data_IF_827256361038
#
_entry.id   IF_827256361038
#
_cell.length_a   1.000
_cell.length_b   1.000
_cell.length_c   1.000
_cell.angle_alpha   90.00
_cell.angle_beta   90.00
_cell.angle_gamma   90.00
#
_symmetry.space_group_name_H-M   'P 1'
#
loop_
_entity.id
_entity.type
_entity.pdbx_description
1 polymer ?
#
# COMPACT_ATOMS: atom_id res chain seq x y z
N UNK A 1 18.62 30.74 -0.99
CA UNK A 1 19.56 30.39 -0.35
C UNK A 1 19.33 29.05 0.45
N UNK A 2 18.35 27.56 0.14
CA UNK A 2 18.27 27.07 1.24
C UNK A 2 18.40 25.55 0.54
N UNK A 3 18.99 24.70 -0.58
CA UNK A 3 19.12 23.69 -1.53
C UNK A 3 20.49 22.79 -1.08
N UNK A 4 21.13 22.87 0.01
CA UNK A 4 22.29 22.83 0.31
C UNK A 4 22.46 21.87 1.18
N UNK A 5 21.20 21.37 2.14
CA UNK A 5 21.53 20.16 3.39
C UNK A 5 20.98 18.70 2.42
N UNK A 6 20.68 18.36 1.18
CA UNK A 6 20.25 17.55 0.87
C UNK A 6 21.16 15.84 0.45
N UNK A 7 22.49 16.09 0.66
CA UNK A 7 23.24 14.62 0.70
C UNK A 7 22.83 13.66 1.85
N UNK A 8 22.38 14.00 3.08
CA UNK A 8 22.66 13.17 3.98
C UNK A 8 20.87 12.69 3.75
N UNK A 9 19.72 12.96 3.88
CA UNK A 9 18.48 13.02 3.52
C UNK A 9 19.06 11.59 2.08
N UNK A 10 19.40 12.18 1.80
CA UNK A 10 19.32 11.20 0.15
C UNK A 10 20.06 9.84 0.25
N UNK A 11 21.36 9.57 1.44
CA UNK A 11 21.87 8.52 1.95
C UNK A 11 21.36 8.11 3.08
N UNK A 12 20.16 8.75 3.96
CA UNK A 12 19.24 8.06 4.63
C UNK A 12 18.53 7.31 4.13
N UNK A 13 17.66 7.74 3.08
CA UNK A 13 16.92 6.88 1.94
C UNK A 13 17.15 6.42 1.42
N UNK A 14 18.65 6.38 0.61
CA UNK A 14 19.50 5.30 -0.04
C UNK A 14 19.70 3.97 0.96
N UNK A 15 20.16 4.63 2.22
CA UNK A 15 20.43 3.41 3.48
C UNK A 15 19.06 2.61 3.81
N UNK A 16 17.53 3.25 3.90
CA UNK A 16 16.41 2.52 4.06
C UNK A 16 16.37 1.67 2.92
N UNK A 17 16.67 2.05 1.54
CA UNK A 17 16.08 1.55 0.12
C UNK A 17 17.08 0.00 0.04
N UNK A 18 18.24 -0.26 0.61
CA UNK A 18 19.17 -0.61 0.60
C UNK A 18 18.90 -2.51 1.38
N UNK A 19 17.54 -2.07 1.96
CA UNK A 19 17.21 -3.46 2.45
C UNK A 19 18.29 -4.12 3.73
N UNK A 20 18.90 -2.96 4.29
CA UNK A 20 19.28 -3.06 5.67
C UNK A 20 17.88 -3.45 6.34
N UNK A 21 17.31 -4.76 6.98
CA UNK A 21 16.59 -5.16 7.84
C UNK A 21 16.36 -3.78 8.89
N UNK A 22 15.28 -2.89 8.53
CA UNK A 22 14.83 -2.21 9.21
C UNK A 22 14.44 -3.00 10.49
N UNK A 23 14.93 -3.29 11.46
CA UNK A 23 14.40 -3.85 12.72
C UNK A 23 13.05 -2.86 13.12
N UNK A 24 12.22 -3.77 13.47
CA UNK A 24 10.62 -4.24 13.53
C UNK A 24 9.53 -3.16 13.74
N UNK A 25 11.00 -2.28 15.26
CA UNK A 25 10.46 -0.98 15.76
C UNK A 25 10.69 0.38 14.84
N UNK A 26 10.91 0.41 13.61
CA UNK A 26 10.77 1.47 12.74
C UNK A 26 9.52 1.75 12.21
N UNK A 27 8.58 0.59 11.38
CA UNK A 27 6.96 0.56 10.81
C UNK A 27 6.38 0.83 12.01
N UNK A 28 6.60 0.74 13.19
CA UNK A 28 4.92 1.13 14.10
C UNK A 28 4.98 2.66 14.05
N UNK A 29 6.03 3.75 14.10
CA UNK A 29 5.54 5.18 14.26
C UNK A 29 5.46 5.58 12.97
N UNK A 30 5.80 5.11 11.80
CA UNK A 30 4.88 5.38 10.39
C UNK A 30 3.41 4.84 10.59
N UNK A 31 2.75 3.88 10.94
CA UNK A 31 1.27 3.86 10.83
C UNK A 31 0.72 4.34 12.31
N UNK A 32 1.25 4.54 13.57
CA UNK A 32 0.64 5.46 14.65
C UNK A 32 0.80 7.03 14.13
N UNK A 33 1.57 7.35 13.53
CA UNK A 33 1.87 8.66 13.31
C UNK A 33 0.59 9.37 12.37
N UNK A 34 -0.09 8.76 11.18
CA UNK A 34 -1.11 9.16 10.81
C UNK A 34 -2.57 9.06 11.58
N UNK A 35 -2.54 7.98 11.90
CA UNK A 35 -3.60 7.60 13.21
C UNK A 35 -3.19 8.70 14.47
N UNK A 36 -2.59 9.19 14.93
CA UNK A 36 -2.15 10.51 15.60
C UNK A 36 -2.67 11.45 15.38
N UNK A 37 -2.01 11.58 14.21
CA UNK A 37 -2.42 13.51 13.17
C UNK A 37 -4.35 13.17 13.23
N UNK A 38 -4.78 11.98 12.49
CA UNK A 38 -6.49 12.08 12.53
C UNK A 38 -6.88 12.32 14.02
N UNK A 39 -6.71 11.74 14.49
CA UNK A 39 -7.58 11.73 16.29
C UNK A 39 -7.37 13.50 16.81
N UNK A 40 -6.09 13.99 16.38
CA UNK A 40 -5.79 15.62 16.56
C UNK A 40 -6.57 16.20 16.24
N UNK A 41 -6.55 15.80 14.69
CA UNK A 41 -7.53 17.00 13.33
C UNK A 41 -9.55 16.34 13.93
N UNK A 42 -9.67 15.45 14.65
CA UNK A 42 -11.21 15.31 15.17
C UNK A 42 -11.19 16.05 16.63
N UNK A 43 -10.03 15.78 17.07
CA UNK A 43 -10.51 16.27 18.22
C UNK A 43 -11.06 18.00 17.84
N UNK A 44 -9.74 19.01 17.82
CA UNK A 44 -9.58 19.77 17.57
C UNK A 44 -10.81 20.47 16.57
N UNK A 45 -11.36 19.69 15.75
CA UNK A 45 -12.70 19.82 15.20
C UNK A 45 -13.74 19.69 16.73
N UNK A 46 -13.79 19.05 16.95
CA UNK A 46 -14.96 18.84 18.14
C UNK A 46 -14.53 19.88 18.93
N UNK A 47 -13.43 20.20 19.55
CA UNK A 47 -13.70 21.71 20.36
C UNK A 47 -14.02 22.51 19.82
N UNK A 48 -13.66 23.04 18.42
CA UNK A 48 -14.02 24.03 17.72
C UNK A 48 -16.02 24.31 17.53
N UNK A 49 -16.21 23.12 17.05
CA UNK A 49 -18.01 23.18 17.12
C UNK A 49 -18.63 23.01 18.66
N UNK A 50 -17.99 22.50 19.51
CA UNK A 50 -18.81 22.60 21.09
C UNK A 50 -18.44 24.11 21.53
N UNK A 51 -16.98 24.85 21.38
CA UNK A 51 -17.08 26.16 21.69
C UNK A 51 -17.47 27.20 21.38
N UNK A 52 -17.77 27.02 19.60
CA UNK A 52 -18.99 28.20 18.96
C UNK A 52 -20.22 27.62 18.72
N UNK A 53 -21.25 27.19 19.30
CA UNK A 53 -22.20 26.49 18.71
C UNK A 53 -23.46 27.09 17.74
N UNK A 54 -23.40 28.72 18.12
CA UNK A 54 -23.60 29.63 17.37
C UNK A 54 -23.23 29.42 15.69
N UNK A 55 -21.88 28.89 15.52
CA UNK A 55 -21.28 29.17 14.24
C UNK A 55 -21.90 27.83 13.63
N UNK A 56 -22.45 27.03 13.86
CA UNK A 56 -22.84 25.56 13.71
C UNK A 56 -23.78 25.24 12.41
N UNK A 57 -24.40 25.63 12.01
CA UNK A 57 -25.39 26.34 10.47
C UNK A 57 -25.40 24.23 9.79
N UNK A 58 -26.70 24.36 9.74
CA UNK A 58 -27.35 22.78 9.20
C UNK A 58 -27.32 23.45 7.54
N UNK A 59 -26.42 22.62 6.38
CA UNK A 59 -26.48 22.40 5.19
C UNK A 59 -27.71 22.47 4.97
N UNK A 60 -28.51 23.19 3.64
CA UNK A 60 -29.11 23.03 3.33
C UNK A 60 -30.24 21.85 2.27
N UNK A 61 -28.96 21.20 1.98
CA UNK A 61 -29.94 19.66 1.89
C UNK A 61 -29.78 18.84 3.16
N UNK A 62 -29.72 19.15 4.75
CA UNK A 62 -29.84 18.93 5.80
C UNK A 62 -29.19 17.35 6.02
N UNK A 63 -27.86 17.02 5.19
CA UNK A 63 -27.37 15.56 5.43
C UNK A 63 -26.42 16.08 6.38
N UNK A 64 -25.74 17.64 6.98
CA UNK A 64 -24.20 17.57 7.46
C UNK A 64 -24.39 18.88 8.07
N UNK A 65 -23.88 19.25 9.24
CA UNK A 65 -23.50 20.65 9.87
C UNK A 65 -22.36 20.62 9.39
N UNK A 66 -22.14 22.03 8.74
CA UNK A 66 -21.15 22.91 8.82
C UNK A 66 -21.19 24.17 9.59
N UNK A 67 -19.47 24.56 10.15
CA UNK A 67 -19.15 25.83 10.63
C UNK A 67 -18.99 26.93 9.79
N UNK A 68 -19.20 28.29 9.99
CA UNK A 68 -19.71 29.18 9.23
C UNK A 68 -18.07 29.59 8.95
N UNK A 69 -17.47 29.55 10.49
CA UNK A 69 -15.96 29.95 9.96
C UNK A 69 -15.10 29.42 9.27
N UNK A 70 -13.93 30.19 8.15
CA UNK A 70 -13.38 29.84 7.44
C UNK A 70 -12.13 28.99 7.85
N UNK A 71 -12.02 29.08 9.13
CA UNK A 71 -10.72 28.65 9.96
C UNK A 71 -10.41 27.46 9.58
N UNK A 72 -10.78 26.92 10.07
CA UNK A 72 -10.90 25.29 10.05
C UNK A 72 -10.92 24.09 8.55
N UNK A 73 -11.27 25.33 7.57
CA UNK A 73 -10.92 24.80 6.18
C UNK A 73 -9.76 25.40 5.73
N UNK A 74 -9.15 26.64 5.77
CA UNK A 74 -7.52 27.18 5.97
C UNK A 74 -7.01 26.36 6.69
N UNK A 75 -6.87 25.85 7.82
CA UNK A 75 -5.66 24.91 8.22
C UNK A 75 -5.61 23.51 7.56
N UNK A 76 -7.25 22.99 8.04
CA UNK A 76 -7.07 21.62 6.95
C UNK A 76 -6.54 21.70 5.50
N UNK A 77 -6.51 23.01 4.67
CA UNK A 77 -6.05 23.25 3.47
C UNK A 77 -4.36 23.02 3.38
N UNK A 78 -4.16 23.64 4.34
CA UNK A 78 -2.35 24.22 4.58
C UNK A 78 -2.04 22.70 4.95
N UNK A 79 -2.48 22.05 5.95
CA UNK A 79 -1.93 20.51 6.26
C UNK A 79 -2.21 19.65 4.89
N UNK A 80 -3.04 19.41 4.18
CA UNK A 80 -3.31 18.42 3.13
C UNK A 80 -2.60 18.99 1.87
N UNK A 81 -2.24 20.37 1.68
CA UNK A 81 -1.11 20.79 0.59
C UNK A 81 0.31 20.29 1.22
N UNK A 82 0.86 20.47 2.43
CA UNK A 82 1.96 20.15 2.84
C UNK A 82 2.02 18.53 2.34
N UNK A 83 1.16 17.73 3.05
CA UNK A 83 1.17 16.49 3.54
C UNK A 83 1.35 15.77 1.52
N UNK A 84 0.45 16.87 0.78
CA UNK A 84 0.46 16.50 -0.92
C UNK A 84 2.46 16.49 -1.77
N UNK A 85 2.58 17.72 -1.04
CA UNK A 85 4.08 18.29 -1.64
C UNK A 85 4.47 16.95 -1.24
N UNK A 86 4.81 16.51 0.01
CA UNK A 86 5.49 15.42 0.76
C UNK A 86 5.78 14.37 0.06
N UNK A 87 3.74 14.07 -0.06
CA UNK A 87 3.88 12.70 -0.84
C UNK A 87 4.46 13.11 -2.76
N UNK A 88 4.31 13.73 -3.33
CA UNK A 88 5.06 13.63 -4.64
C UNK A 88 6.79 13.91 -4.75
N UNK A 89 7.10 14.34 -3.72
CA UNK A 89 8.45 14.36 -3.00
C UNK A 89 9.15 12.95 -3.32
N UNK A 90 8.64 12.40 -2.07
CA UNK A 90 8.54 10.71 -2.27
C UNK A 90 8.17 10.37 -3.17
N UNK A 91 7.16 10.48 -4.08
CA UNK A 91 7.19 9.67 -5.45
C UNK A 91 8.21 9.54 -6.47
N UNK A 92 9.06 11.17 -6.92
CA UNK A 92 9.75 12.02 -7.29
C UNK A 92 10.87 10.91 -7.33
N UNK A 93 11.57 10.70 -5.54
CA UNK A 93 12.58 10.36 -5.21
C UNK A 93 12.59 8.52 -5.47
N UNK A 94 11.21 7.69 -5.31
CA UNK A 94 11.15 6.50 -5.53
C UNK A 94 11.27 6.46 -7.46
N UNK A 95 10.65 7.03 -7.86
CA UNK A 95 10.63 7.32 -9.37
C UNK A 95 12.04 7.52 -10.03
N UNK A 96 12.89 7.49 -9.04
CA UNK A 96 14.35 8.47 -9.78
C UNK A 96 14.90 6.57 -9.19
N UNK A 97 14.90 6.47 -8.13
CA UNK A 97 15.59 5.24 -7.16
C UNK A 97 15.30 3.68 -8.38
N UNK A 98 13.72 3.90 -8.87
CA UNK A 98 13.54 2.61 -9.26
C UNK A 98 14.18 2.99 -11.34
N UNK A 99 14.13 3.95 -11.68
CA UNK A 99 14.87 3.98 -13.03
C UNK A 99 16.59 4.00 -12.96
N UNK A 100 16.92 4.55 -12.33
CA UNK A 100 18.74 4.26 -11.40
C UNK A 100 18.83 2.61 -11.14
N UNK A 101 17.94 2.06 -11.06
CA UNK A 101 17.66 0.26 -10.46
C UNK A 101 17.65 -0.43 -11.90
N UNK A 102 16.24 0.16 -12.76
CA UNK A 102 16.27 -0.09 -13.81
C UNK A 102 17.56 -0.49 -14.95
N UNK A 103 18.09 1.31 -14.98
CA UNK A 103 19.59 1.14 -15.99
C UNK A 103 20.44 0.36 -15.63
N UNK A 104 20.80 0.24 -14.01
CA UNK A 104 22.01 -0.60 -13.73
C UNK A 104 21.95 -2.15 -13.62
N UNK A 105 20.37 -2.48 -13.83
CA UNK A 105 20.27 -4.54 -13.95
C UNK A 105 20.08 -3.98 -15.18
N UNK A 106 20.02 -3.44 -16.32
CA UNK A 106 19.76 -3.77 -18.05
C UNK A 106 21.18 -3.57 -18.66
N UNK A 107 22.37 -3.67 -17.41
CA UNK A 107 23.71 -3.81 -17.63
C UNK A 107 24.40 -4.75 -17.24
N UNK A 108 23.79 -5.30 -16.37
CA UNK A 108 23.97 -6.86 -15.79
C UNK A 108 23.31 -7.91 -15.43
N UNK A 109 23.60 -8.58 -16.84
CA UNK A 109 22.58 -9.89 -16.96
C UNK A 109 22.64 -11.36 -15.85
N UNK A 110 23.18 -10.99 -14.87
CA UNK A 110 23.88 -11.97 -13.89
C UNK A 110 24.49 -12.36 -12.65
N UNK A 111 23.17 -11.02 -11.54
CA UNK A 111 23.64 -11.36 -10.03
C UNK A 111 22.33 -11.56 -9.62
N UNK A 112 21.74 -12.77 -9.72
CA UNK A 112 21.41 -13.73 -8.42
C UNK A 112 21.05 -13.19 -6.96
N UNK A 113 19.73 -13.54 -6.83
CA UNK A 113 19.31 -14.10 -5.84
C UNK A 113 18.81 -13.54 -4.48
N UNK A 114 18.76 -11.86 -4.39
CA UNK A 114 18.01 -10.85 -3.54
C UNK A 114 17.16 -10.36 -4.27
N UNK A 115 16.44 -9.88 -6.01
CA UNK A 115 15.83 -9.29 -5.96
C UNK A 115 14.22 -10.02 -6.53
N UNK A 116 13.75 -9.21 -4.66
CA UNK A 116 12.47 -8.99 -4.96
C UNK A 116 11.70 -8.09 -5.99
N UNK A 117 11.33 -8.48 -7.12
CA UNK A 117 10.82 -7.57 -7.96
C UNK A 117 9.67 -6.46 -7.72
N UNK A 118 10.39 -5.46 -7.83
CA UNK A 118 9.98 -3.99 -7.00
C UNK A 118 8.63 -4.31 -7.41
N UNK A 119 7.44 -4.11 -6.65
CA UNK A 119 5.95 -4.16 -7.32
C UNK A 119 5.37 -2.49 -8.15
N UNK A 120 5.81 -2.97 -9.42
CA UNK A 120 5.58 -1.60 -10.47
C UNK A 120 4.02 -1.45 -10.05
N UNK A 121 3.32 -2.28 -10.05
CA UNK A 121 1.52 -1.92 -9.96
C UNK A 121 1.18 -1.12 -8.84
N UNK A 122 1.82 -0.98 -7.36
CA UNK A 122 1.92 0.00 -6.19
C UNK A 122 2.37 0.76 -6.66
N UNK A 123 3.11 1.03 -7.53
CA UNK A 123 4.46 2.70 -7.64
C UNK A 123 3.05 3.18 -9.06
N UNK A 124 2.10 2.55 -9.58
CA UNK A 124 1.08 3.22 -10.72
C UNK A 124 0.16 3.61 -9.74
N UNK A 125 0.10 2.82 -8.87
CA UNK A 125 -1.09 2.89 -7.67
C UNK A 125 -1.24 4.09 -7.42
N UNK A 126 -0.09 4.27 -7.01
CA UNK A 126 0.05 5.42 -5.93
C UNK A 126 0.49 6.96 -6.72
N UNK A 127 0.82 7.14 -7.99
CA UNK A 127 0.62 8.11 -8.70
C UNK A 127 -0.94 8.01 -9.07
N UNK A 128 -1.31 7.58 -9.49
CA UNK A 128 -2.68 7.48 -9.61
C UNK A 128 -4.02 8.35 -8.62
N UNK A 129 -3.28 7.68 -7.47
CA UNK A 129 -4.00 8.37 -6.10
C UNK A 129 -3.55 9.75 -5.75
N UNK A 130 -2.48 9.86 -6.09
CA UNK A 130 -1.92 11.18 -5.78
C UNK A 130 -2.13 12.06 -6.92
N UNK A 131 -2.11 12.03 -8.28
CA UNK A 131 -2.72 12.85 -9.31
C UNK A 131 -4.43 13.30 -9.35
N UNK A 132 -5.25 12.01 -8.16
CA UNK A 132 -6.29 12.38 -7.98
C UNK A 132 -6.28 13.78 -6.51
N UNK A 133 -6.11 13.25 -5.69
CA UNK A 133 -5.21 14.48 -4.63
C UNK A 133 -5.40 15.38 -5.25
N UNK A 134 -4.04 15.97 -6.05
CA UNK A 134 -3.67 16.88 -6.86
C UNK A 134 -4.65 17.76 -7.90
N UNK A 135 -5.50 16.67 -8.38
CA UNK A 135 -6.73 17.67 -9.26
C UNK A 135 -7.81 17.92 -8.72
N UNK A 136 -8.39 17.23 -7.11
CA UNK A 136 -9.39 17.58 -6.22
C UNK A 136 -8.61 18.89 -5.34
N UNK A 137 -7.75 19.10 -5.12
CA UNK A 137 -6.93 20.48 -4.63
C UNK A 137 -7.28 21.43 -5.54
N UNK A 138 -6.73 21.23 -6.76
CA UNK A 138 -6.84 21.95 -8.08
C UNK A 138 -8.47 22.62 -8.03
N UNK A 139 -9.08 21.76 -8.54
CA UNK A 139 -10.47 22.11 -8.19
C UNK A 139 -10.99 23.06 -7.34
N UNK A 140 -10.50 22.53 -6.26
CA UNK A 140 -11.02 23.15 -5.04
C UNK A 140 -10.36 24.76 -4.74
N UNK A 141 -9.12 25.30 -5.43
CA UNK A 141 -8.69 26.21 -5.86
C UNK A 141 -8.85 27.30 -6.86
N UNK A 142 -9.58 26.10 -7.77
CA UNK A 142 -10.07 26.99 -8.54
C UNK A 142 -11.82 27.81 -8.36
N UNK A 143 -12.52 27.17 -7.77
CA UNK A 143 -13.84 27.31 -7.41
C UNK A 143 -13.30 28.55 -5.97
N UNK A 144 -12.74 28.36 -5.09
CA UNK A 144 -12.43 29.20 -4.30
C UNK A 144 -12.07 30.63 -4.87
N UNK A 145 -11.18 30.26 -6.04
CA UNK A 145 -11.26 32.19 -7.09
C UNK A 145 -12.41 32.20 -7.98
N UNK A 146 -12.98 31.56 -7.70
CA UNK A 146 -14.87 31.81 -8.53
C UNK A 146 -15.83 31.61 -7.80
N UNK A 147 -16.38 32.29 -6.51
CA UNK A 147 -17.16 32.25 -5.74
C UNK A 147 -18.71 31.84 -6.14
N UNK A 148 -18.98 32.71 -7.57
CA UNK A 148 -20.30 33.35 -7.69
C UNK A 148 -20.88 31.52 -8.81
N UNK A 149 -20.31 30.28 -8.67
CA UNK A 149 -20.88 29.10 -8.94
C UNK A 149 -21.36 28.29 -8.29
N UNK A 150 -22.17 28.16 -7.48
CA UNK A 150 -23.42 26.82 -6.75
C UNK A 150 -22.10 26.18 -6.57
N UNK A 151 -22.56 26.14 -4.90
CA UNK A 151 -21.82 25.26 -3.61
C UNK A 151 -22.20 23.91 -3.56
N UNK A 152 -23.39 23.57 -4.47
CA UNK A 152 -23.56 21.70 -4.10
C UNK A 152 -22.76 21.06 -4.67
N UNK A 153 -21.49 21.33 -5.76
CA UNK A 153 -20.87 20.37 -5.84
C UNK A 153 -19.91 19.43 -4.97
N UNK A 154 -19.83 20.36 -3.59
CA UNK A 154 -18.31 20.00 -2.62
C UNK A 154 -18.50 18.34 -2.02
N UNK A 155 -19.76 18.47 -1.83
CA UNK A 155 -20.46 16.73 -1.32
C UNK A 155 -19.96 15.42 -2.54
N UNK A 156 -19.80 15.56 -3.24
CA UNK A 156 -19.11 14.88 -4.09
C UNK A 156 -17.49 14.71 -4.43
N UNK A 157 -17.18 15.95 -4.14
CA UNK A 157 -15.53 16.19 -3.59
C UNK A 157 -14.69 15.09 -2.53
N UNK A 158 -15.37 15.45 -1.19
CA UNK A 158 -16.02 14.55 -0.22
C UNK A 158 -15.60 13.11 -0.15
N UNK A 159 -16.37 12.90 -1.01
CA UNK A 159 -16.84 11.37 -0.87
C UNK A 159 -15.59 10.45 -2.01
N UNK A 160 -14.97 11.16 -2.74
CA UNK A 160 -14.10 10.88 -3.87
C UNK A 160 -12.98 9.73 -3.81
N UNK A 161 -11.83 10.79 -2.30
CA UNK A 161 -11.09 9.52 -1.78
C UNK A 161 -11.57 8.39 -1.02
N UNK A 162 -12.10 8.27 -0.51
CA UNK A 162 -12.72 6.65 -0.10
C UNK A 162 -12.91 5.66 -1.34
N UNK A 163 -13.83 6.24 -1.96
CA UNK A 163 -13.92 5.42 -3.28
C UNK A 163 -12.66 5.39 -4.36
N UNK A 164 -11.87 6.21 -4.63
CA UNK A 164 -10.81 6.34 -4.73
C UNK A 164 -9.79 4.74 -4.88
N UNK A 165 -9.07 5.33 -2.97
CA UNK A 165 -9.13 4.54 -2.82
C UNK A 165 -9.36 3.18 -2.58
N UNK A 166 -10.69 2.95 -2.33
CA UNK A 166 -11.23 1.33 -2.51
C UNK A 166 -11.02 0.88 -4.40
N UNK A 167 -11.12 1.98 -5.30
CA UNK A 167 -10.91 1.25 -6.36
C UNK A 167 -9.13 1.03 -6.29
N UNK A 168 -8.29 1.54 -5.58
CA UNK A 168 -6.88 1.68 -5.84
C UNK A 168 -6.68 0.30 -5.02
N UNK A 169 -7.06 -0.06 -3.71
CA UNK A 169 -6.68 -1.16 -3.15
C UNK A 169 -7.45 -2.33 -3.00
N UNK A 170 -8.96 -2.18 -2.84
CA UNK A 170 -9.76 -3.61 -3.65
C UNK A 170 -9.53 -4.41 -4.60
N UNK A 171 -8.65 -4.26 -6.15
CA UNK A 171 -8.55 -5.17 -6.97
C UNK A 171 -7.08 -6.14 -6.32
N UNK A 172 -6.86 -6.18 -5.39
CA UNK A 172 -5.83 -6.72 -4.79
C UNK A 172 -6.69 -8.17 -4.91
N UNK A 173 -6.48 -8.63 -5.79
CA UNK A 173 -6.61 -10.30 -5.78
C UNK A 173 -6.43 -10.89 -5.07
N UNK A 174 -5.85 -10.53 -4.22
CA UNK A 174 -5.38 -11.58 -3.03
C UNK A 174 -6.50 -11.93 -2.16
N UNK A 175 -7.11 -9.97 -1.78
CA UNK A 175 -8.19 -10.11 -0.83
C UNK A 175 -9.36 -10.50 -1.09
N UNK A 176 -9.48 -10.24 -2.90
CA UNK A 176 -10.58 -11.11 -3.47
C UNK A 176 -11.02 -12.43 -3.33
N UNK A 177 -9.60 -13.09 -3.42
CA UNK A 177 -9.56 -14.67 -2.85
C UNK A 177 -9.54 -14.94 -1.43
N UNK A 178 -8.89 -14.03 -0.44
CA UNK A 178 -9.56 -14.65 0.99
C UNK A 178 -10.74 -14.57 1.04
N UNK A 179 -11.83 -13.45 0.58
CA UNK A 179 -12.80 -13.43 0.66
C UNK A 179 -13.75 -14.41 0.03
N UNK A 180 -13.65 -14.50 -1.69
CA UNK A 180 -14.14 -15.54 -2.57
C UNK A 180 -14.12 -16.16 -2.64
N UNK A 181 -12.48 -16.95 -2.06
CA UNK A 181 -12.37 -18.36 -2.38
C UNK A 181 -12.81 -18.89 -0.91
N UNK A 182 -14.40 -19.17 -0.56
CA UNK A 182 -14.49 -20.04 0.66
C UNK A 182 -13.83 -21.16 0.79
N UNK A 183 -13.64 -21.15 2.33
CA UNK A 183 -12.79 -22.15 2.99
C UNK A 183 -13.21 -23.27 1.87
N UNK A 184 -12.47 -24.43 1.47
CA UNK A 184 -12.65 -25.59 1.09
C UNK A 184 -13.51 -26.63 2.24
N UNK A 185 -14.65 -26.87 2.00
CA UNK A 185 -15.39 -27.50 2.81
C UNK A 185 -15.05 -28.76 2.85
N UNK A 186 -13.68 -28.98 4.81
CA UNK A 186 -13.52 -30.17 4.74
C UNK A 186 -14.56 -31.33 4.62
N UNK A 187 -14.73 -31.61 4.13
CA UNK A 187 -15.69 -32.96 3.59
C UNK A 187 -14.89 -33.80 2.97
N UNK A 188 -14.11 -35.06 4.04
CA UNK A 188 -13.18 -36.28 3.03
C UNK A 188 -14.53 -36.67 2.21
N UNK A 189 -13.88 -36.96 1.30
CA UNK A 189 -14.08 -38.15 0.65
C UNK A 189 -14.03 -38.37 -0.88
N UNK A 190 -12.42 -39.08 -1.02
CA UNK A 190 -12.87 -39.76 -2.54
C UNK A 190 -12.52 -39.52 -3.80
N UNK A 191 -11.75 -39.70 -4.19
CA UNK A 191 -11.54 -39.81 -5.67
C UNK A 191 -11.53 -38.54 -6.51
N UNK A 192 -10.37 -37.60 -7.03
CA UNK A 192 -9.60 -37.46 -7.99
C UNK A 192 -8.29 -37.39 -8.44
N UNK A 193 -7.95 -38.46 -8.50
CA UNK A 193 -6.27 -38.18 -9.47
C UNK A 193 -6.92 -37.66 -10.86
N UNK A 194 -6.37 -36.71 -11.02
CA UNK A 194 -5.83 -35.58 -12.57
C UNK A 194 -4.88 -35.56 -12.06
N UNK A 195 -4.54 -36.42 -12.96
CA UNK A 195 -2.82 -36.51 -13.48
C UNK A 195 -2.19 -35.04 -14.40
N UNK A 196 -1.84 -34.54 -14.53
CA UNK A 196 -1.12 -33.72 -15.09
C UNK A 196 0.37 -33.79 -14.98
N UNK A 197 0.62 -34.53 -15.62
CA UNK A 197 2.29 -34.60 -15.53
C UNK A 197 2.57 -33.30 -16.92
N UNK A 198 3.80 -32.63 -16.36
CA UNK A 198 4.97 -31.78 -16.67
C UNK A 198 5.65 -31.38 -15.84
N UNK A 199 6.49 -32.51 -15.30
CA UNK A 199 7.51 -32.28 -14.74
C UNK A 199 8.70 -32.67 -13.87
N UNK A 200 8.74 -34.13 -14.72
CA UNK A 200 10.02 -34.99 -14.18
C UNK A 200 10.49 -36.20 -15.18
N UNK A 201 11.11 -35.03 -16.28
CA UNK A 201 12.00 -35.79 -17.39
C UNK A 201 13.25 -34.97 -17.24
N UNK A 202 13.72 -34.01 -15.82
CA UNK A 202 14.67 -33.53 -15.91
C UNK A 202 16.10 -33.91 -14.93
N UNK A 203 15.48 -34.89 -13.73
CA UNK A 203 16.50 -35.69 -12.74
C UNK A 203 16.56 -36.91 -12.69
N UNK A 204 15.97 -37.23 -14.47
CA UNK A 204 16.41 -38.89 -14.73
C UNK A 204 18.14 -38.74 -15.46
N UNK A 205 18.70 -38.37 -15.55
CA UNK A 205 19.71 -37.91 -16.68
C UNK A 205 21.00 -37.70 -15.84
N UNK A 206 20.44 -37.67 -14.49
CA UNK A 206 21.90 -36.60 -13.67
C UNK A 206 22.53 -38.27 -12.84
N UNK A 207 21.52 -38.96 -12.66
CA UNK A 207 21.82 -40.28 -11.42
C UNK A 207 22.50 -41.31 -11.76
N UNK A 208 21.89 -41.39 -13.45
CA UNK A 208 22.85 -42.32 -14.20
C UNK A 208 24.54 -42.40 -15.02
N UNK A 209 25.16 -40.91 -14.50
CA UNK A 209 26.61 -40.61 -14.33
C UNK A 209 27.37 -40.79 -13.25
N UNK A 210 26.80 -41.16 -12.17
CA UNK A 210 27.34 -41.48 -10.31
C UNK A 210 26.62 -42.86 -10.52
N UNK A 211 27.88 -43.94 -10.88
CA UNK A 211 28.05 -45.25 -10.51
C UNK A 211 27.60 -45.57 -9.02
N UNK A 212 26.63 -45.55 -8.25
CA UNK A 212 26.56 -45.39 -6.96
C UNK A 212 25.56 -46.60 -6.95
N UNK A 213 25.97 -47.87 -6.82
CA UNK A 213 25.12 -49.20 -6.88
C UNK A 213 23.88 -48.87 -5.05
N UNK A 214 22.78 -48.53 -5.28
CA UNK A 214 22.00 -48.77 -3.94
C UNK A 214 22.41 -49.85 -3.24
N UNK A 215 22.53 -49.25 -1.91
CA UNK A 215 22.94 -50.16 -0.36
C UNK A 215 21.25 -50.84 -0.44
N UNK A 216 21.71 -51.95 0.09
CA UNK A 216 20.62 -53.04 0.57
C UNK A 216 20.12 -52.28 1.69
N UNK A 217 18.24 -51.92 1.96
CA UNK A 217 17.50 -51.31 2.57
C UNK A 217 17.38 -52.67 3.80
N UNK A 218 17.65 -52.32 5.17
CA UNK A 218 17.52 -53.31 6.26
C UNK A 218 16.17 -53.61 6.57
N UNK A 219 15.86 -54.48 7.23
CA UNK A 219 14.99 -55.47 7.33
C UNK A 219 13.62 -54.98 8.04
N UNK A 220 12.77 -54.78 7.70
CA UNK A 220 11.86 -54.06 7.98
C UNK A 220 11.10 -54.89 8.92
N UNK A 221 10.94 -54.22 10.08
CA UNK A 221 10.54 -54.71 11.94
C UNK A 221 9.19 -54.50 12.13
N UNK A 222 8.25 -55.34 12.08
CA UNK A 222 6.60 -54.14 11.86
C UNK A 222 6.46 -54.72 13.49
N UNK A 223 6.43 -52.86 13.81
CA UNK A 223 5.71 -52.69 14.93
C UNK A 223 4.70 -52.83 15.46
N UNK A 224 5.03 -53.96 16.79
CA UNK A 224 3.74 -54.38 17.53
C UNK A 224 2.54 -53.55 18.07
N UNK A 225 1.36 -53.99 17.66
CA UNK A 225 0.19 -53.27 18.03
C UNK A 225 -0.10 -53.24 19.86
N UNK A 226 -0.06 -52.68 20.00
CA UNK A 226 -0.45 -51.78 21.83
C UNK A 226 -1.75 -51.45 21.48
N UNK A 227 -2.87 -52.76 22.19
CA UNK A 227 -4.00 -52.54 22.44
C UNK A 227 -4.38 -51.83 23.61
N UNK A 228 -5.09 -51.00 23.96
CA UNK A 228 -6.04 -50.13 25.02
C UNK A 228 -6.80 -49.61 24.34
#
# INVERSE_FOLDING_TARGET
MALMRSPQLLLGIQAYSRGKEMKSSTHIPLLIFPLFVYVVVIIEGLVLALTNKSEVERDPAMFYCHLHSSTPALISAVVITIEAGLMIILEVITGILLYQRKTHLGRRESVTASNTPFPVGLFIRKIVYTMNIGFALGLYAFILANPNKSNAKWSLLLTGPPLVTALIFGPHRDISRFWFCGRPNTTESSGCVSESGHGLMHESKLNELRGETPSPLPPYEPATRIDL
#
